data_IF_370562879354
#
_entry.id   IF_370562879354
#
_cell.length_a   1.000
_cell.length_b   1.000
_cell.length_c   1.000
_cell.angle_alpha   90.00
_cell.angle_beta   90.00
_cell.angle_gamma   90.00
#
_symmetry.space_group_name_H-M   'P 1'
#
loop_
_entity.id
_entity.type
_entity.pdbx_description
1 polymer ?
#
# COMPACT_ATOMS: atom_id res chain seq x y z
N UNK A 1 -1.98 -40.29 10.18
CA UNK A 1 -3.22 -40.96 9.57
C UNK A 1 -3.57 -39.71 8.97
N UNK A 2 -3.67 -40.16 7.36
CA UNK A 2 -4.31 -39.81 6.03
C UNK A 2 -5.48 -38.68 6.56
N UNK A 3 -6.01 -37.47 5.76
CA UNK A 3 -7.15 -37.34 5.76
C UNK A 3 -8.27 -37.97 4.54
N UNK A 4 -7.55 -38.58 3.94
CA UNK A 4 -7.94 -38.96 2.73
C UNK A 4 -8.39 -40.43 3.40
N UNK A 5 -9.90 -40.62 3.60
CA UNK A 5 -10.92 -42.28 3.68
C UNK A 5 -9.99 -43.07 2.86
N UNK A 6 -9.87 -44.46 3.47
CA UNK A 6 -9.65 -45.31 2.45
C UNK A 6 -11.32 -45.70 1.71
N UNK A 7 -12.36 -45.51 1.82
CA UNK A 7 -13.56 -45.56 1.60
C UNK A 7 -13.85 -44.84 0.12
N UNK A 8 -13.00 -44.02 0.49
CA UNK A 8 -13.13 -42.58 -1.12
C UNK A 8 -12.50 -43.64 -2.23
N UNK A 9 -11.12 -44.30 -1.81
CA UNK A 9 -10.21 -45.17 -2.62
C UNK A 9 -10.59 -46.06 -3.60
N UNK A 10 -11.69 -46.71 -2.51
CA UNK A 10 -12.46 -47.98 -3.18
C UNK A 10 -13.61 -47.73 -3.50
N UNK A 11 -14.57 -46.50 -3.63
CA UNK A 11 -15.37 -46.05 -4.09
C UNK A 11 -14.83 -45.73 -6.09
N UNK A 12 -13.62 -45.08 -5.71
CA UNK A 12 -12.81 -44.94 -7.21
C UNK A 12 -12.25 -45.97 -7.82
N UNK A 13 -11.88 -46.93 -6.89
CA UNK A 13 -11.27 -48.66 -7.77
C UNK A 13 -12.98 -49.23 -8.29
N UNK A 14 -14.12 -49.33 -7.43
CA UNK A 14 -15.56 -49.88 -7.78
C UNK A 14 -16.21 -48.54 -9.28
N UNK A 15 -15.33 -47.22 -9.52
CA UNK A 15 -15.87 -46.80 -10.62
C UNK A 15 -15.56 -47.08 -12.01
N UNK A 16 -13.79 -47.74 -11.52
CA UNK A 16 -13.17 -48.01 -12.77
C UNK A 16 -13.39 -49.79 -12.89
N UNK A 17 -14.62 -50.28 -11.96
CA UNK A 17 -15.04 -51.78 -12.49
C UNK A 17 -13.58 -52.89 -11.26
N UNK A 18 -12.83 -52.37 -10.41
CA UNK A 18 -12.50 -53.30 -9.67
C UNK A 18 -13.22 -53.06 -8.05
N UNK A 19 -14.42 -54.29 -8.36
CA UNK A 19 -14.66 -54.65 -7.00
C UNK A 19 -14.39 -54.78 -5.83
N UNK A 20 -12.85 -55.44 -5.94
CA UNK A 20 -12.89 -56.49 -4.35
C UNK A 20 -11.02 -55.61 -3.97
N UNK A 21 -11.12 -54.40 -3.92
CA UNK A 21 -9.89 -54.09 -3.58
C UNK A 21 -8.90 -54.51 -2.27
N UNK A 22 -7.65 -54.51 -1.92
CA UNK A 22 -7.30 -55.17 -0.64
C UNK A 22 -7.79 -53.90 0.24
N UNK A 23 -7.94 -53.94 1.14
CA UNK A 23 -7.97 -53.08 2.65
C UNK A 23 -6.55 -52.32 2.90
N UNK A 24 -5.55 -53.15 2.36
CA UNK A 24 -4.26 -52.71 2.59
C UNK A 24 -3.92 -51.77 1.61
N UNK A 25 -3.94 -52.12 0.37
CA UNK A 25 -3.60 -51.53 -0.72
C UNK A 25 -4.06 -49.83 -0.75
N UNK A 26 -5.56 -49.69 -0.04
CA UNK A 26 -6.55 -48.94 0.04
C UNK A 26 -5.83 -48.25 0.97
N UNK A 27 -5.50 -48.54 2.14
CA UNK A 27 -4.60 -47.77 3.41
C UNK A 27 -3.00 -47.24 2.95
N UNK A 28 -2.22 -48.00 1.96
CA UNK A 28 -1.34 -47.66 1.48
C UNK A 28 -1.28 -46.27 0.36
N UNK A 29 -2.40 -46.13 -0.15
CA UNK A 29 -2.38 -45.40 -1.50
C UNK A 29 -3.31 -44.13 -1.07
N UNK A 30 -3.71 -43.97 0.54
CA UNK A 30 -4.30 -43.17 0.82
C UNK A 30 -3.15 -41.71 1.28
N UNK A 31 -2.18 -42.17 1.95
CA UNK A 31 -1.06 -41.34 2.55
C UNK A 31 -0.19 -40.73 0.63
N UNK A 32 0.25 -41.68 -0.04
CA UNK A 32 0.49 -41.18 -1.65
C UNK A 32 -0.36 -40.06 -2.10
N UNK A 33 -1.38 -40.34 -1.95
CA UNK A 33 -2.37 -39.32 -3.27
C UNK A 33 -2.92 -38.14 -2.09
N UNK A 34 -2.57 -37.97 -0.63
CA UNK A 34 -2.33 -37.05 0.13
C UNK A 34 -0.96 -36.18 -0.14
N UNK A 35 -0.30 -36.60 -0.55
CA UNK A 35 1.12 -36.56 -0.38
C UNK A 35 1.16 -35.69 -1.99
N UNK A 36 0.79 -36.20 -2.85
CA UNK A 36 0.73 -35.51 -4.35
C UNK A 36 -0.50 -34.48 -4.22
N UNK A 37 -1.42 -34.45 -3.70
CA UNK A 37 -2.27 -33.36 -3.21
C UNK A 37 -1.88 -32.01 -2.33
N UNK A 38 -0.98 -32.46 -2.02
CA UNK A 38 -0.18 -31.19 -0.75
C UNK A 38 0.70 -30.82 -1.79
N UNK A 39 1.48 -31.32 -2.20
CA UNK A 39 2.76 -30.81 -3.00
C UNK A 39 1.92 -30.43 -4.32
N UNK A 40 1.06 -30.26 -5.43
CA UNK A 40 0.22 -29.62 -5.85
C UNK A 40 -0.28 -28.39 -5.50
N UNK A 41 -0.60 -28.57 -4.33
CA UNK A 41 -1.44 -27.29 -3.56
C UNK A 41 -0.49 -26.29 -3.25
N UNK A 42 1.02 -27.11 -2.38
CA UNK A 42 2.05 -25.93 -2.43
C UNK A 42 2.68 -25.21 -3.68
N UNK A 43 3.18 -25.75 -4.63
CA UNK A 43 2.95 -25.22 -6.25
C UNK A 43 2.08 -24.24 -6.28
N UNK A 44 1.11 -24.45 -6.08
CA UNK A 44 -0.61 -23.73 -6.83
C UNK A 44 -0.55 -21.99 -6.18
N UNK A 45 0.28 -22.41 -4.62
CA UNK A 45 0.29 -21.62 -3.33
C UNK A 45 1.13 -20.39 -4.26
N UNK A 46 2.09 -21.08 -4.56
CA UNK A 46 3.60 -20.00 -5.11
C UNK A 46 3.13 -19.65 -6.49
N UNK A 47 2.55 -19.84 -7.42
CA UNK A 47 1.64 -19.24 -8.41
C UNK A 47 1.00 -18.27 -8.34
N UNK A 48 -0.39 -18.51 -7.15
CA UNK A 48 -1.05 -17.51 -6.72
C UNK A 48 -0.08 -16.38 -5.76
N UNK A 49 1.14 -16.16 -5.00
CA UNK A 49 1.86 -15.57 -4.07
C UNK A 49 2.43 -14.63 -6.03
N UNK A 50 3.23 -15.30 -7.07
CA UNK A 50 3.99 -14.69 -8.09
C UNK A 50 2.96 -13.58 -8.66
N UNK A 51 1.48 -14.59 -8.62
CA UNK A 51 0.28 -13.41 -9.35
C UNK A 51 0.38 -12.26 -8.42
N UNK A 52 0.74 -12.26 -7.49
CA UNK A 52 0.08 -10.88 -6.40
C UNK A 52 -0.97 -11.48 -5.66
N UNK A 53 -1.80 -11.86 -5.80
CA UNK A 53 -3.15 -12.62 -5.26
C UNK A 53 -3.13 -13.01 -3.94
N UNK A 54 -4.33 -13.27 -3.16
CA UNK A 54 -4.08 -13.67 -1.95
C UNK A 54 -5.31 -14.77 -2.00
N UNK A 55 -5.61 -14.76 -3.00
CA UNK A 55 -6.98 -15.48 -2.72
C UNK A 55 -6.67 -17.05 -4.12
N UNK A 56 -6.68 -18.14 -4.03
CA UNK A 56 -6.16 -19.26 -4.37
C UNK A 56 -7.22 -18.91 -5.72
N UNK A 57 -6.85 -19.11 -6.92
CA UNK A 57 -7.61 -19.43 -8.03
C UNK A 57 -7.83 -20.53 -8.38
N UNK A 58 -8.70 -21.32 -9.30
CA UNK A 58 -8.53 -22.27 -10.65
C UNK A 58 -7.12 -22.57 -11.30
N UNK A 59 -7.12 -21.01 -11.64
CA UNK A 59 -5.67 -21.05 -12.52
C UNK A 59 -4.34 -21.22 -12.18
N UNK A 60 -4.56 -20.77 -10.59
CA UNK A 60 -2.98 -21.12 -10.19
C UNK A 60 -2.97 -22.56 -9.57
N UNK A 61 -3.62 -23.19 -9.86
CA UNK A 61 -4.18 -25.04 -9.64
C UNK A 61 -3.73 -25.39 -11.14
N UNK A 62 -4.14 -25.05 -12.57
CA UNK A 62 -3.78 -25.28 -13.62
C UNK A 62 -2.61 -24.87 -13.90
N UNK A 63 -1.70 -23.91 -13.19
CA UNK A 63 -0.49 -23.45 -13.38
C UNK A 63 0.52 -24.39 -12.79
N UNK A 64 0.13 -24.99 -11.53
CA UNK A 64 1.00 -25.67 -10.90
C UNK A 64 1.07 -27.36 -11.50
N UNK A 65 -0.33 -27.68 -11.86
CA UNK A 65 -0.21 -29.23 -12.62
C UNK A 65 0.28 -28.87 -13.93
N UNK A 66 0.00 -28.41 -14.76
CA UNK A 66 1.22 -27.84 -15.75
C UNK A 66 2.89 -27.54 -15.70
N UNK A 67 3.31 -27.31 -14.36
CA UNK A 67 4.66 -27.36 -13.78
C UNK A 67 5.37 -28.89 -13.57
N UNK A 68 3.67 -29.47 -13.27
CA UNK A 68 4.15 -30.96 -13.01
C UNK A 68 4.05 -32.16 -13.76
N UNK A 69 3.75 -31.61 -15.05
CA UNK A 69 3.09 -32.24 -16.34
C UNK A 69 1.99 -32.96 -16.09
N UNK A 70 0.63 -32.82 -15.55
CA UNK A 70 -0.48 -33.05 -15.00
C UNK A 70 -1.46 -32.90 -15.98
N UNK A 71 -1.99 -33.65 -16.35
CA UNK A 71 -3.03 -32.93 -17.10
C UNK A 71 -4.33 -32.39 -16.63
N UNK A 72 -4.53 -31.06 -16.86
CA UNK A 72 -5.24 -29.92 -15.99
C UNK A 72 -6.77 -30.49 -16.72
N UNK A 73 -7.67 -30.60 -15.92
CA UNK A 73 -9.11 -31.04 -16.39
C UNK A 73 -10.43 -29.68 -15.61
N UNK A 74 -11.16 -29.12 -16.56
CA UNK A 74 -11.83 -27.90 -16.12
C UNK A 74 -12.69 -27.91 -14.89
N UNK A 75 -12.86 -26.83 -14.17
CA UNK A 75 -12.68 -26.97 -13.16
C UNK A 75 -14.39 -27.54 -12.93
N UNK A 76 -14.73 -28.73 -12.17
CA UNK A 76 -16.18 -29.64 -11.80
C UNK A 76 -17.15 -28.81 -11.02
N UNK A 77 -17.91 -28.29 -11.45
CA UNK A 77 -19.50 -27.73 -10.72
C UNK A 77 -20.45 -28.93 -9.96
N UNK A 78 -19.86 -29.12 -8.14
CA UNK A 78 -20.39 -30.09 -7.04
C UNK A 78 -21.92 -29.56 -7.38
N UNK A 79 -22.44 -30.14 -6.90
CA UNK A 79 -23.74 -30.17 -6.44
C UNK A 79 -24.33 -31.29 -5.53
N UNK A 80 -24.94 -30.99 -4.27
CA UNK A 80 -24.82 -31.82 -2.91
C UNK A 80 -25.93 -32.81 -3.34
N UNK A 81 -26.39 -33.85 -3.47
CA UNK A 81 -27.63 -34.20 -3.30
C UNK A 81 -28.42 -34.29 -2.37
N UNK A 82 -30.02 -33.77 -2.42
CA UNK A 82 -31.06 -34.02 -1.87
C UNK A 82 -31.12 -34.93 -0.78
N UNK A 83 -31.32 -34.30 -0.19
CA UNK A 83 -31.26 -36.05 1.40
C UNK A 83 -30.12 -36.69 1.84
N UNK A 84 -28.67 -36.30 1.35
CA UNK A 84 -27.22 -37.36 1.98
C UNK A 84 -26.47 -36.08 1.73
N UNK A 85 -25.74 -36.10 3.35
CA UNK A 85 -24.76 -35.39 3.43
C UNK A 85 -23.55 -35.80 2.76
N UNK A 86 -23.50 -36.58 2.80
CA UNK A 86 -21.94 -37.04 1.81
C UNK A 86 -21.65 -37.17 0.73
N UNK A 87 -22.85 -37.53 -0.08
CA UNK A 87 -23.27 -37.83 -1.98
C UNK A 87 -22.91 -36.30 -2.81
N UNK A 88 -22.04 -35.91 -3.43
CA UNK A 88 -21.83 -34.99 -4.37
C UNK A 88 -22.00 -35.73 -5.54
N UNK A 89 -22.24 -34.87 -6.69
CA UNK A 89 -22.35 -35.28 -7.89
C UNK A 89 -22.21 -34.11 -8.98
N UNK A 90 -21.76 -34.33 -10.79
CA UNK A 90 -21.15 -32.74 -11.19
C UNK A 90 -23.17 -32.79 -11.83
N UNK A 91 -22.65 -31.60 -11.79
CA UNK A 91 -24.15 -30.94 -12.14
C UNK A 91 -24.04 -30.86 -14.18
N UNK A 92 -23.98 -31.52 -14.62
CA UNK A 92 -23.90 -31.00 -16.20
C UNK A 92 -25.47 -31.22 -16.48
N UNK A 93 -26.10 -30.10 -16.70
CA UNK A 93 -26.97 -29.82 -17.93
C UNK A 93 -26.91 -29.47 -18.97
N UNK A 94 -27.67 -30.49 -19.52
CA UNK A 94 -27.81 -30.79 -21.22
C UNK A 94 -28.74 -28.77 -21.76
N UNK A 95 -27.58 -28.34 -22.59
CA UNK A 95 -28.39 -27.27 -22.67
C UNK A 95 -28.77 -27.15 -24.53
N UNK A 96 -29.30 -26.74 -25.33
CA UNK A 96 -29.55 -26.71 -26.80
C UNK A 96 -28.17 -25.91 -27.21
N UNK A 97 -27.75 -26.19 -28.69
CA UNK A 97 -26.61 -25.49 -29.06
C UNK A 97 -27.23 -24.27 -29.65
N UNK A 98 -28.22 -23.72 -29.81
CA UNK A 98 -29.70 -22.58 -30.48
C UNK A 98 -29.13 -22.08 -29.35
N UNK A 99 -29.63 -22.24 -27.92
CA UNK A 99 -29.55 -21.14 -26.77
C UNK A 99 -27.99 -20.51 -26.31
N UNK A 100 -27.46 -21.33 -26.45
CA UNK A 100 -25.89 -21.07 -26.77
C UNK A 100 -25.35 -20.26 -27.72
N UNK A 101 -25.78 -20.13 -28.56
CA UNK A 101 -25.22 -19.42 -29.91
C UNK A 101 -26.45 -18.15 -29.59
N UNK A 102 -27.74 -18.25 -29.44
CA UNK A 102 -28.24 -16.98 -29.18
C UNK A 102 -28.42 -16.02 -28.13
N UNK A 103 -27.50 -16.66 -27.13
CA UNK A 103 -27.42 -15.96 -25.38
C UNK A 103 -26.14 -14.65 -26.17
N UNK A 104 -26.60 -14.01 -25.35
CA UNK A 104 -25.96 -12.14 -25.57
C UNK A 104 -24.58 -12.48 -25.01
N UNK A 105 -23.46 -11.58 -25.77
CA UNK A 105 -22.32 -11.42 -25.15
C UNK A 105 -22.44 -10.80 -23.94
N UNK A 106 -21.46 -11.23 -22.90
CA UNK A 106 -20.86 -10.24 -21.73
C UNK A 106 -20.69 -8.86 -22.17
N UNK A 107 -20.82 -8.52 -21.24
CA UNK A 107 -20.60 -7.17 -21.15
C UNK A 107 -18.83 -6.71 -20.96
N UNK A 108 -18.30 -6.65 -21.99
CA UNK A 108 -16.51 -6.11 -21.49
C UNK A 108 -16.31 -5.30 -20.06
N UNK A 109 -15.30 -5.51 -19.61
CA UNK A 109 -14.80 -5.12 -18.33
C UNK A 109 -14.22 -3.07 -19.18
N UNK A 110 -14.41 -2.21 -18.28
CA UNK A 110 -13.74 -0.73 -18.64
C UNK A 110 -12.35 -1.57 -18.57
N UNK A 111 -11.19 -0.46 -19.55
CA UNK A 111 -9.57 -0.41 -19.61
C UNK A 111 -9.13 -0.43 -18.62
N UNK A 112 -8.13 -0.68 -18.01
CA UNK A 112 -7.03 -0.31 -16.93
C UNK A 112 -6.36 1.13 -16.91
N UNK A 113 -7.32 1.70 -16.06
CA UNK A 113 -6.28 2.91 -15.90
C UNK A 113 -5.59 3.16 -14.94
N UNK A 114 -4.47 4.54 -14.68
CA UNK A 114 -4.00 4.32 -13.25
C UNK A 114 -4.78 6.02 -12.50
N UNK A 115 -4.63 5.81 -11.19
CA UNK A 115 -5.11 7.34 -11.19
C UNK A 115 -4.20 7.79 -9.77
N UNK A 116 -3.71 8.29 -9.69
CA UNK A 116 -2.15 9.22 -9.06
C UNK A 116 -3.12 9.89 -7.60
N UNK A 117 -2.92 9.92 -6.17
CA UNK A 117 -3.30 10.70 -5.56
C UNK A 117 -1.81 10.70 -4.18
N UNK A 118 -2.24 11.45 -3.29
CA UNK A 118 -1.28 11.77 -2.17
C UNK A 118 -1.83 10.85 -1.32
N UNK A 119 -0.74 9.90 -1.05
CA UNK A 119 -1.35 8.47 -0.06
C UNK A 119 -0.24 9.19 1.76
N UNK A 120 0.24 9.81 1.55
CA UNK A 120 1.14 11.07 2.48
C UNK A 120 1.84 12.45 2.22
N UNK A 121 1.92 13.04 3.30
CA UNK A 121 2.77 14.67 3.08
C UNK A 121 2.85 14.54 4.33
N UNK A 122 4.28 14.67 4.41
CA UNK A 122 5.52 14.91 5.52
C UNK A 122 4.54 14.21 6.41
N UNK A 123 4.60 12.79 5.74
CA UNK A 123 4.28 11.31 6.76
C UNK A 123 2.87 11.52 7.70
N UNK A 124 2.44 12.34 7.39
CA UNK A 124 0.63 12.45 7.35
C UNK A 124 -0.47 12.11 6.16
N UNK A 125 -0.90 11.51 6.58
CA UNK A 125 -2.27 11.27 5.21
C UNK A 125 -3.55 12.33 5.00
N UNK A 126 -3.14 12.77 4.19
CA UNK A 126 -4.38 13.99 3.37
C UNK A 126 -5.85 13.21 3.36
N UNK A 127 -6.59 14.04 4.35
CA UNK A 127 -8.08 13.79 3.90
C UNK A 127 -9.21 13.78 2.97
N UNK A 128 -8.56 13.04 1.66
CA UNK A 128 -8.79 13.33 1.00
C UNK A 128 -9.72 11.66 0.90
N UNK A 129 -11.12 11.67 -0.16
CA UNK A 129 -11.94 10.43 -0.67
C UNK A 129 -11.32 9.03 -0.72
N UNK A 130 -9.87 9.36 -1.84
CA UNK A 130 -9.49 8.22 -1.84
C UNK A 130 -8.33 7.47 -0.56
N UNK A 131 -7.86 8.38 0.36
CA UNK A 131 -7.39 7.84 1.20
C UNK A 131 -8.57 7.58 2.63
N UNK A 132 -8.35 6.52 3.36
CA UNK A 132 -8.76 6.06 4.68
C UNK A 132 -8.99 6.84 5.54
N UNK A 133 -10.10 7.08 6.14
CA UNK A 133 -10.25 7.37 7.46
C UNK A 133 -9.06 6.59 8.64
N UNK A 134 -8.07 7.44 9.41
CA UNK A 134 -7.36 6.82 10.16
C UNK A 134 -8.05 7.00 11.39
N UNK A 135 -9.71 5.99 11.08
CA UNK A 135 -10.43 5.70 12.01
C UNK A 135 -8.99 5.02 13.27
N UNK A 136 -8.95 5.13 14.47
CA UNK A 136 -8.29 4.54 15.01
C UNK A 136 -9.08 2.87 15.64
N UNK A 137 -8.60 1.97 15.89
CA UNK A 137 -9.29 0.16 15.52
C UNK A 137 -10.43 0.57 16.96
N UNK A 138 -11.63 1.09 16.64
CA UNK A 138 -12.39 1.24 18.02
C UNK A 138 -13.17 -0.13 17.49
N UNK A 139 -13.60 -1.13 18.53
CA UNK A 139 -14.37 -2.07 18.06
C UNK A 139 -15.73 -1.21 18.22
N UNK A 140 -16.83 -2.08 16.73
CA UNK A 140 -17.78 -1.34 15.93
C UNK A 140 -18.85 -0.73 16.86
N UNK A 141 -19.41 0.59 16.49
CA UNK A 141 -20.12 1.07 16.43
C UNK A 141 -20.71 1.65 15.47
N UNK A 142 -21.67 1.60 14.50
CA UNK A 142 -22.12 2.45 13.22
C UNK A 142 -22.73 4.29 14.03
N UNK A 143 -22.12 5.17 13.49
CA UNK A 143 -22.18 6.47 13.56
C UNK A 143 -22.77 6.95 12.10
N UNK A 144 -24.00 7.75 12.16
CA UNK A 144 -24.44 7.97 10.83
C UNK A 144 -23.96 9.33 10.16
N UNK A 145 -23.77 9.47 9.28
CA UNK A 145 -23.13 10.84 8.63
C UNK A 145 -24.42 11.69 8.53
N UNK A 146 -23.49 13.01 9.04
CA UNK A 146 -23.92 14.15 8.93
C UNK A 146 -23.23 15.03 7.96
N UNK A 147 -23.22 15.65 6.84
CA UNK A 147 -22.71 16.69 6.17
C UNK A 147 -22.61 17.86 6.94
N UNK A 148 -21.37 18.47 7.31
CA UNK A 148 -21.30 19.94 7.63
C UNK A 148 -19.63 20.16 6.88
N UNK A 149 -19.56 20.89 5.96
CA UNK A 149 -18.04 21.04 5.58
C UNK A 149 -17.46 21.86 6.73
N UNK A 150 -17.33 21.47 7.66
CA UNK A 150 -15.89 21.86 8.17
C UNK A 150 -14.46 22.06 7.91
N UNK A 151 -13.68 23.14 8.34
CA UNK A 151 -12.05 22.94 7.48
C UNK A 151 -11.51 22.28 8.59
N UNK A 152 -11.15 20.81 8.20
CA UNK A 152 -10.60 19.73 8.48
C UNK A 152 -9.43 20.28 9.14
N UNK A 153 -9.50 20.32 10.81
CA UNK A 153 -8.28 20.84 11.90
C UNK A 153 -7.09 19.39 11.74
N UNK A 154 -6.21 19.97 11.00
CA UNK A 154 -5.09 19.12 10.63
C UNK A 154 -4.12 19.01 12.23
N UNK A 155 -4.79 18.40 13.29
CA UNK A 155 -3.95 18.40 14.14
C UNK A 155 -2.80 17.64 14.00
N UNK A 156 -1.47 17.95 13.73
CA UNK A 156 -0.63 17.14 13.59
C UNK A 156 0.25 16.76 14.79
N UNK A 157 0.04 15.10 15.47
CA UNK A 157 0.55 14.63 16.87
C UNK A 157 2.52 14.59 16.42
N UNK A 158 2.88 15.21 15.63
CA UNK A 158 4.24 15.29 16.12
C UNK A 158 5.16 16.70 16.44
N UNK A 159 5.39 17.13 17.86
CA UNK A 159 6.45 17.68 18.19
C UNK A 159 7.04 17.36 17.04
N UNK A 160 7.78 18.69 16.22
CA UNK A 160 9.13 18.22 15.26
C UNK A 160 10.32 18.29 16.26
N UNK A 161 10.76 16.35 16.27
CA UNK A 161 11.79 16.39 17.16
C UNK A 161 13.08 16.85 16.31
N UNK A 162 13.36 18.35 16.44
CA UNK A 162 15.05 18.52 16.40
C UNK A 162 15.65 17.26 16.87
N UNK A 163 16.78 16.88 16.17
CA UNK A 163 17.94 16.74 17.24
C UNK A 163 18.36 17.56 17.46
N UNK A 164 19.35 17.74 18.86
CA UNK A 164 20.10 18.53 19.25
C UNK A 164 21.33 19.20 18.36
N UNK A 165 21.66 18.47 17.41
CA UNK A 165 22.52 19.02 16.23
C UNK A 165 21.82 19.87 14.88
N UNK A 166 20.41 19.53 15.16
CA UNK A 166 20.06 20.37 13.68
C UNK A 166 19.84 21.68 14.70
N UNK A 167 19.39 21.55 15.93
CA UNK A 167 19.22 23.26 16.53
C UNK A 167 20.41 23.64 16.42
N UNK A 168 21.27 23.20 17.01
CA UNK A 168 22.89 23.57 16.91
C UNK A 168 23.08 24.11 15.43
N UNK A 169 23.02 23.96 14.69
CA UNK A 169 22.95 24.13 13.04
C UNK A 169 22.20 25.05 12.65
N UNK A 170 20.97 24.88 12.78
CA UNK A 170 20.09 26.35 12.41
C UNK A 170 20.10 27.41 13.12
N UNK A 171 20.89 27.40 14.70
CA UNK A 171 21.24 28.42 15.28
C UNK A 171 22.75 29.10 14.63
N UNK A 172 23.34 28.29 14.29
CA UNK A 172 24.55 28.40 13.51
C UNK A 172 24.32 29.33 12.73
N UNK A 173 23.44 28.86 11.90
CA UNK A 173 23.00 29.28 9.92
C UNK A 173 22.60 31.03 10.31
N UNK A 174 21.77 30.61 11.28
CA UNK A 174 20.58 32.43 12.00
C UNK A 174 21.78 33.15 12.46
N UNK A 175 22.72 32.94 13.31
CA UNK A 175 23.54 33.58 14.34
C UNK A 175 24.57 34.19 12.78
N UNK A 176 25.14 33.55 12.01
CA UNK A 176 25.89 34.06 10.65
C UNK A 176 25.57 34.88 9.77
N UNK A 177 23.97 34.66 9.38
CA UNK A 177 22.71 35.72 8.69
C UNK A 177 22.59 37.21 9.70
N UNK A 178 22.64 37.25 10.74
CA UNK A 178 22.54 38.56 11.10
C UNK A 178 23.62 39.15 11.79
N UNK A 179 24.91 38.52 12.00
CA UNK A 179 26.38 38.99 12.46
C UNK A 179 27.29 39.37 11.34
N UNK A 180 27.39 38.14 10.04
CA UNK A 180 28.50 38.08 9.43
C UNK A 180 27.85 37.76 7.65
N UNK A 181 27.37 38.44 7.16
CA UNK A 181 26.30 38.14 6.04
C UNK A 181 27.60 38.20 4.75
N UNK A 182 28.94 38.75 5.22
CA UNK A 182 29.64 38.54 3.95
C UNK A 182 30.75 37.76 4.41
N UNK A 183 30.65 37.25 5.49
CA UNK A 183 32.22 35.67 5.85
C UNK A 183 32.18 35.31 4.78
N UNK A 184 33.52 34.53 4.45
CA UNK A 184 34.01 33.21 4.13
C UNK A 184 33.01 32.37 4.93
N UNK A 185 32.78 32.10 6.19
CA UNK A 185 31.82 31.13 7.01
C UNK A 185 29.93 31.07 6.35
N UNK A 186 30.08 32.54 6.07
CA UNK A 186 28.33 32.64 5.74
C UNK A 186 28.50 31.84 4.25
N UNK A 187 29.12 31.85 3.41
CA UNK A 187 29.44 31.00 1.74
C UNK A 187 29.67 29.83 2.26
N UNK A 188 30.54 29.46 2.43
CA UNK A 188 30.50 27.98 2.84
C UNK A 188 29.50 27.39 4.05
N UNK A 189 28.13 28.03 4.71
CA UNK A 189 26.87 27.55 5.61
C UNK A 189 25.90 27.60 4.04
N UNK A 190 26.04 28.47 3.18
CA UNK A 190 25.47 28.43 1.96
C UNK A 190 25.18 27.22 0.88
N UNK A 191 26.74 26.63 0.91
CA UNK A 191 27.56 25.44 -0.28
C UNK A 191 26.37 24.44 0.65
N UNK A 192 26.78 24.46 2.52
CA UNK A 192 26.22 23.05 2.92
C UNK A 192 24.69 22.97 3.17
N UNK A 193 24.11 24.13 2.96
CA UNK A 193 22.65 24.00 2.85
C UNK A 193 22.37 23.71 1.48
N UNK A 194 22.57 23.89 0.63
CA UNK A 194 22.69 23.45 -0.44
C UNK A 194 23.17 22.17 -1.34
N UNK A 195 23.83 21.52 -0.66
CA UNK A 195 24.41 20.64 -0.78
C UNK A 195 24.07 19.03 0.36
N UNK A 196 23.41 19.69 1.33
CA UNK A 196 23.54 18.58 2.67
C UNK A 196 22.14 18.13 2.79
N UNK A 197 22.33 16.69 2.45
CA UNK A 197 20.80 15.77 3.06
C UNK A 197 20.27 15.93 4.69
N UNK A 198 19.11 15.91 4.57
CA UNK A 198 18.68 15.70 5.78
C UNK A 198 18.16 17.14 6.63
N UNK A 199 18.01 18.15 5.68
CA UNK A 199 17.89 19.09 6.29
C UNK A 199 16.27 19.47 6.37
N UNK A 200 15.67 18.67 5.08
CA UNK A 200 14.02 18.69 4.95
C UNK A 200 13.40 19.03 6.65
N UNK A 201 13.53 18.39 7.50
CA UNK A 201 12.80 18.55 9.33
C UNK A 201 13.00 20.23 9.30
N UNK A 202 14.30 20.89 9.10
CA UNK A 202 14.82 22.35 9.61
C UNK A 202 13.47 23.09 8.16
N UNK A 203 13.43 22.75 7.46
CA UNK A 203 12.85 23.70 5.86
C UNK A 203 11.52 24.51 6.41
N UNK A 204 10.53 24.02 7.46
CA UNK A 204 9.38 24.96 7.92
C UNK A 204 10.27 25.88 9.11
N UNK A 205 11.42 25.92 10.04
CA UNK A 205 11.68 26.87 10.29
C UNK A 205 12.41 27.93 9.52
N UNK A 206 12.85 27.09 8.97
CA UNK A 206 13.85 28.40 7.77
C UNK A 206 12.78 29.05 6.99
N UNK A 207 11.66 28.70 6.56
CA UNK A 207 10.42 29.53 6.02
C UNK A 207 9.85 30.60 7.33
N UNK A 208 10.02 30.03 8.13
CA UNK A 208 8.96 30.75 9.55
C UNK A 208 10.14 32.21 9.42
N UNK A 209 11.89 31.61 9.76
CA UNK A 209 12.48 32.41 9.91
C UNK A 209 12.49 33.94 9.24
N UNK A 210 13.06 33.51 7.49
CA UNK A 210 12.75 33.99 6.52
C UNK A 210 11.76 34.98 6.34
N UNK A 211 10.19 34.52 6.89
CA UNK A 211 9.78 35.48 6.55
C UNK A 211 9.39 36.36 7.23
N UNK A 212 9.34 36.25 8.69
CA UNK A 212 9.65 37.01 10.12
C UNK A 212 10.29 38.15 9.74
N UNK A 213 11.99 37.84 9.68
CA UNK A 213 13.28 38.87 9.53
C UNK A 213 12.66 39.45 8.31
N UNK A 214 12.17 38.95 7.35
CA UNK A 214 11.73 40.21 5.71
C UNK A 214 10.62 40.90 6.63
N UNK A 215 10.17 40.70 7.15
CA UNK A 215 8.74 41.51 7.78
C UNK A 215 9.58 42.59 8.43
N UNK A 216 10.50 42.19 9.74
CA UNK A 216 10.66 42.91 10.50
C UNK A 216 12.11 44.24 9.97
N UNK A 217 13.04 43.00 8.81
CA UNK A 217 14.21 43.52 8.11
C UNK A 217 14.03 44.87 6.54
N UNK A 218 12.96 45.41 6.77
CA UNK A 218 12.76 45.88 5.29
C UNK A 218 14.11 46.92 4.93
N UNK A 219 14.34 47.31 6.61
CA UNK A 219 15.37 48.70 6.04
C UNK A 219 16.82 47.97 5.77
N UNK A 220 17.19 46.91 6.02
CA UNK A 220 18.28 46.20 6.11
C UNK A 220 18.63 45.98 4.74
N UNK A 221 19.27 46.08 3.44
CA UNK A 221 19.66 45.51 2.32
C UNK A 221 20.28 44.35 2.60
N UNK A 222 21.21 44.31 3.35
CA UNK A 222 22.50 43.70 3.57
C UNK A 222 21.93 41.87 3.87
N UNK A 223 21.01 42.01 5.30
CA UNK A 223 20.15 41.20 5.82
C UNK A 223 19.51 40.75 4.88
N UNK A 224 18.38 41.30 4.26
CA UNK A 224 17.39 41.05 2.59
C UNK A 224 18.56 40.31 1.78
N UNK A 225 19.89 40.42 1.47
CA UNK A 225 20.52 39.80 0.51
C UNK A 225 20.94 38.66 0.85
N UNK A 226 21.37 38.33 1.81
CA UNK A 226 21.77 37.14 3.04
C UNK A 226 20.31 36.12 2.83
N UNK A 227 19.22 37.09 3.28
CA UNK A 227 18.21 36.02 3.34
C UNK A 227 17.41 35.00 2.06
N UNK A 228 18.04 36.19 0.72
CA UNK A 228 17.62 35.76 -0.17
C UNK A 228 18.45 34.91 -0.78
N UNK A 229 20.09 35.09 -0.31
CA UNK A 229 20.93 33.52 -0.86
C UNK A 229 20.38 32.40 -0.18
N UNK A 230 20.45 32.47 1.24
CA UNK A 230 19.55 31.25 1.90
C UNK A 230 18.31 30.14 1.31
N UNK A 231 17.42 31.42 0.79
CA UNK A 231 16.22 30.83 -0.17
C UNK A 231 16.75 30.18 -1.31
N UNK A 232 17.84 31.05 -2.15
CA UNK A 232 18.29 30.46 -3.38
C UNK A 232 19.28 29.01 -2.93
N UNK A 233 20.35 28.56 -2.11
CA UNK A 233 20.70 27.79 -1.43
C UNK A 233 19.78 26.57 -1.27
N UNK A 234 18.65 26.53 -0.49
CA UNK A 234 17.42 26.15 -0.12
C UNK A 234 16.77 25.34 -1.46
N UNK A 235 16.29 26.47 -2.47
CA UNK A 235 15.87 26.15 -3.35
C UNK A 235 16.35 25.29 -5.21
N UNK A 236 18.09 25.42 -4.49
CA UNK A 236 18.86 24.39 -5.50
C UNK A 236 19.22 22.91 -4.65
N UNK A 237 18.73 22.76 -3.54
CA UNK A 237 19.00 21.50 -3.04
C UNK A 237 18.04 20.43 -3.53
N UNK A 238 18.43 19.44 -4.11
CA UNK A 238 18.01 18.52 -4.58
C UNK A 238 17.13 17.43 -3.95
N UNK A 239 17.76 17.85 -2.38
CA UNK A 239 17.34 16.54 -1.64
C UNK A 239 16.13 16.88 -0.41
N UNK A 240 15.66 18.00 -0.41
CA UNK A 240 14.61 19.49 -0.45
C UNK A 240 13.23 18.93 -1.13
N UNK A 241 12.20 18.30 -0.80
CA UNK A 241 10.49 18.63 -1.40
C UNK A 241 10.04 20.24 -0.79
N UNK A 242 10.40 21.12 -1.86
CA UNK A 242 9.77 22.21 -1.45
C UNK A 242 8.18 22.15 -1.90
N UNK A 243 7.87 21.65 -2.71
CA UNK A 243 6.50 21.64 -3.26
C UNK A 243 5.66 21.36 -2.14
N UNK A 244 5.38 21.13 -0.59
CA UNK A 244 4.47 21.58 -0.16
C UNK A 244 4.66 22.84 0.49
N UNK A 245 5.42 23.64 0.57
CA UNK A 245 5.75 24.89 1.06
C UNK A 245 5.57 26.22 -0.43
N UNK A 246 5.24 25.48 -1.04
CA UNK A 246 5.26 27.05 -2.08
C UNK A 246 3.69 27.64 -2.19
N UNK A 247 2.64 27.08 -1.58
CA UNK A 247 1.72 27.73 -1.07
C UNK A 247 1.52 28.40 0.49
N UNK A 248 1.99 29.95 0.72
CA UNK A 248 2.24 29.86 1.69
C UNK A 248 0.71 29.90 2.81
N UNK A 249 -0.03 29.37 2.62
CA UNK A 249 -1.20 28.83 3.65
C UNK A 249 -1.04 27.50 4.47
N UNK A 250 -0.35 26.59 4.27
CA UNK A 250 0.62 25.81 5.32
C UNK A 250 1.08 26.50 5.70
N UNK A 251 2.30 27.74 5.76
CA UNK A 251 3.38 28.41 6.92
C UNK A 251 1.99 29.61 7.91
N UNK A 252 0.86 29.95 7.16
CA UNK A 252 0.24 30.57 7.90
C UNK A 252 -0.64 29.78 9.02
N UNK A 253 -1.04 28.11 8.52
CA UNK A 253 -1.46 27.95 9.43
C UNK A 253 -0.85 27.15 10.52
N UNK A 254 0.52 27.15 10.26
CA UNK A 254 1.61 26.62 10.82
C UNK A 254 1.91 27.78 12.45
N UNK A 255 1.39 28.69 11.58
CA UNK A 255 1.43 30.47 12.49
C UNK A 255 0.47 30.55 13.41
N UNK A 256 -0.45 30.01 13.22
CA UNK A 256 -1.64 30.73 14.02
C UNK A 256 -1.72 29.47 15.51
N UNK A 257 -0.70 28.56 14.94
CA UNK A 257 -0.60 27.66 16.38
C UNK A 257 0.77 28.01 17.24
N UNK A 258 1.42 28.83 17.06
CA UNK A 258 2.55 29.09 18.15
C UNK A 258 2.41 30.08 19.05
N UNK A 259 1.18 30.70 19.16
CA UNK A 259 0.51 31.74 20.22
C UNK A 259 -0.21 31.11 20.61
N UNK A 260 -0.69 30.00 21.21
CA UNK A 260 -1.07 29.20 22.31
C UNK A 260 -0.75 28.26 22.85
#
# INVERSE_FOLDING_TARGET
>A
MSIVPKETIEVIAQSIGINNLSQDAALALAPDVEYRMREIMQEAIKCMRHSKQTTLTAVDVDGALNLRNVEARGPPRFKRVIGHRNLFYIDDKDVDLKDVIEAPLPKAPLDTTILCHWLAIEGVQPAIPENASVEVPSDGKKVEQKDDALPVEIKLPVKHVLSRELQLYFDKITELTMSRSDSALFKQALVSLATDSGLHPLVPYFTYFIADEVSRGLNDYSLLFALMRIVQSLLQNPHIHIEPYKRGQYVRDLLDKSHL
#
